data_IF_232388206574
#
_entry.id   IF_232388206574
#
_cell.length_a   1.000
_cell.length_b   1.000
_cell.length_c   1.000
_cell.angle_alpha   90.00
_cell.angle_beta   90.00
_cell.angle_gamma   90.00
#
_symmetry.space_group_name_H-M   'P 1'
#
loop_
_entity.id
_entity.type
_entity.pdbx_description
1 polymer ?
#
# COMPACT_ATOMS: atom_id res chain seq x y z
N UNK A 1 13.74 3.80 -5.02
CA UNK A 1 12.03 3.74 -4.60
C UNK A 1 11.75 5.51 -3.68
N UNK A 2 11.21 5.39 -4.88
CA UNK A 2 10.05 6.82 -4.19
C UNK A 2 8.47 6.90 -3.63
N UNK A 3 8.45 7.44 -3.21
CA UNK A 3 7.24 7.49 -2.07
C UNK A 3 5.48 7.70 -3.02
N UNK A 4 4.84 6.37 -3.39
CA UNK A 4 3.59 6.53 -3.94
C UNK A 4 3.65 5.47 -5.51
N UNK A 5 5.23 5.05 -5.28
CA UNK A 5 5.38 3.82 -6.40
C UNK A 5 4.78 2.54 -5.91
N UNK A 6 4.45 1.78 -6.86
CA UNK A 6 3.97 0.54 -6.39
C UNK A 6 5.14 -0.62 -6.72
N UNK A 7 5.12 -1.51 -5.73
CA UNK A 7 6.39 -2.16 -6.15
C UNK A 7 5.94 -3.91 -5.62
N UNK A 8 6.11 -4.70 -6.58
CA UNK A 8 6.61 -6.11 -5.79
C UNK A 8 7.21 -6.45 -4.69
N UNK A 9 7.17 -6.91 -3.60
CA UNK A 9 7.59 -7.12 -2.25
C UNK A 9 7.22 -8.65 -1.55
N UNK A 10 8.35 -9.20 -0.78
CA UNK A 10 7.95 -10.71 -0.13
C UNK A 10 7.80 -9.85 1.63
N UNK A 11 6.57 -10.69 1.65
CA UNK A 11 6.17 -10.10 2.66
C UNK A 11 6.26 -10.91 4.03
N UNK A 12 6.91 -11.74 4.07
CA UNK A 12 7.45 -13.04 4.71
C UNK A 12 6.07 -13.91 4.79
N UNK A 13 6.28 -15.36 5.51
CA UNK A 13 5.48 -16.37 5.89
C UNK A 13 4.14 -15.91 6.50
N UNK A 14 3.46 -16.92 6.03
CA UNK A 14 1.60 -16.42 6.80
C UNK A 14 1.44 -16.31 8.06
N UNK A 15 1.14 -14.96 8.88
CA UNK A 15 0.81 -14.62 9.79
C UNK A 15 -0.51 -14.28 9.77
N UNK A 16 -1.63 -14.66 10.59
CA UNK A 16 -2.85 -14.20 10.99
C UNK A 16 -3.62 -12.72 10.84
N UNK A 17 -4.20 -12.23 10.24
CA UNK A 17 -4.75 -11.21 9.63
C UNK A 17 -3.89 -9.84 9.21
N UNK A 18 -2.58 -10.93 8.88
CA UNK A 18 -1.64 -9.37 8.28
C UNK A 18 -1.53 -10.00 6.53
N UNK A 19 -1.01 -9.18 5.72
CA UNK A 19 -0.93 -9.37 4.38
C UNK A 19 0.49 -9.83 4.31
N UNK A 20 1.18 -11.16 3.36
CA UNK A 20 1.73 -12.04 3.51
C UNK A 20 2.34 -12.29 2.10
N UNK A 21 3.29 -13.16 2.15
CA UNK A 21 3.91 -13.84 0.91
C UNK A 21 4.20 -12.80 0.05
N UNK A 22 4.17 -13.28 -1.37
CA UNK A 22 4.69 -12.03 -2.09
C UNK A 22 3.76 -11.11 -2.93
N UNK A 23 3.25 -10.10 -2.55
CA UNK A 23 2.43 -8.86 -2.58
C UNK A 23 2.66 -7.64 -3.13
N UNK A 24 2.04 -6.96 -3.87
CA UNK A 24 2.22 -5.60 -4.39
C UNK A 24 2.08 -5.07 -3.40
N UNK A 25 3.01 -4.13 -2.98
CA UNK A 25 2.83 -3.20 -1.86
C UNK A 25 3.58 -1.35 -2.65
N UNK A 26 2.59 -0.55 -1.97
CA UNK A 26 3.23 1.31 -2.23
C UNK A 26 3.95 1.69 -1.34
N UNK A 27 5.39 2.28 -1.99
CA UNK A 27 5.97 2.66 -1.08
C UNK A 27 5.17 4.17 -0.36
N UNK A 28 5.80 4.31 0.44
CA UNK A 28 4.90 5.24 1.46
C UNK A 28 5.48 6.29 2.45
N UNK A 29 6.57 5.39 2.89
CA UNK A 29 7.80 6.60 3.77
C UNK A 29 8.12 7.62 2.71
N UNK A 30 8.58 8.96 3.71
CA UNK A 30 9.05 10.26 3.07
C UNK A 30 10.26 9.47 1.98
N UNK A 31 10.72 10.39 1.03
CA UNK A 31 12.02 10.13 0.19
C UNK A 31 13.45 10.32 0.79
N UNK A 32 13.30 11.07 2.44
CA UNK A 32 14.05 11.91 2.61
C UNK A 32 14.96 10.54 3.52
N UNK A 33 13.93 10.04 4.60
CA UNK A 33 14.10 8.73 5.08
C UNK A 33 14.74 7.62 4.37
N UNK A 34 13.90 7.33 3.24
CA UNK A 34 13.89 6.02 2.34
C UNK A 34 15.62 6.13 1.58
N UNK A 35 15.99 7.18 1.13
CA UNK A 35 17.49 7.20 1.07
C UNK A 35 19.04 6.97 1.98
N UNK A 36 18.14 6.88 3.64
CA UNK A 36 19.22 6.62 4.75
C UNK A 36 18.94 5.70 5.41
N UNK A 37 17.42 4.84 5.30
CA UNK A 37 17.25 4.02 6.48
C UNK A 37 17.38 2.71 5.12
N UNK A 38 17.81 1.71 5.70
CA UNK A 38 17.50 -0.19 5.57
C UNK A 38 15.93 -0.47 5.28
N UNK A 39 14.90 0.18 5.84
CA UNK A 39 14.02 -0.26 6.30
C UNK A 39 12.60 0.70 5.25
N UNK A 40 11.58 0.65 4.34
CA UNK A 40 11.09 1.15 3.77
C UNK A 40 9.27 0.70 4.64
N UNK A 41 8.60 1.65 4.68
CA UNK A 41 7.05 1.90 5.31
C UNK A 41 6.68 1.35 4.04
N UNK A 42 5.73 0.39 3.89
CA UNK A 42 4.75 0.14 2.81
C UNK A 42 3.39 0.07 3.31
N UNK A 43 2.53 0.47 2.62
CA UNK A 43 0.79 -0.40 2.42
C UNK A 43 1.06 -1.19 1.10
N UNK A 44 0.21 -2.68 1.97
CA UNK A 44 0.13 -3.18 1.21
C UNK A 44 -0.86 -3.36 0.46
N UNK A 45 -1.13 -4.22 -0.76
CA UNK A 45 -2.39 -4.41 -1.41
C UNK A 45 -2.88 -5.64 -1.29
N UNK A 46 -4.41 -5.97 -1.94
CA UNK A 46 -4.98 -7.29 -1.86
C UNK A 46 -5.80 -7.20 -2.54
N UNK A 47 -6.07 -8.21 -3.87
CA UNK A 47 -6.95 -8.18 -4.84
C UNK A 47 -8.61 -8.64 -4.23
N UNK A 48 -8.68 -8.86 -2.92
CA UNK A 48 -9.96 -9.02 -2.39
C UNK A 48 -10.47 -7.40 -2.25
N UNK A 49 -11.53 -7.35 -3.42
CA UNK A 49 -12.05 -5.89 -3.45
C UNK A 49 -13.52 -5.77 -2.28
N UNK A 50 -13.81 -6.70 -1.76
CA UNK A 50 -14.61 -6.63 -0.73
C UNK A 50 -13.66 -5.56 0.70
N UNK A 51 -12.77 -5.67 0.36
CA UNK A 51 -11.70 -5.10 1.51
C UNK A 51 -12.41 -3.20 1.27
N UNK A 52 -12.45 -2.84 -0.01
CA UNK A 52 -12.84 -1.36 -0.22
C UNK A 52 -14.05 -1.11 0.42
N UNK A 53 -14.77 -1.81 1.14
CA UNK A 53 -15.73 -1.04 2.17
C UNK A 53 -15.35 -0.47 3.41
N UNK A 54 -14.08 -0.83 3.92
CA UNK A 54 -13.63 -0.06 4.98
C UNK A 54 -12.93 1.01 4.68
N UNK A 55 -13.38 1.98 5.94
CA UNK A 55 -12.46 3.00 5.86
C UNK A 55 -10.76 3.10 6.01
N UNK A 56 -9.95 3.40 5.61
CA UNK A 56 -8.36 3.55 5.40
C UNK A 56 -8.36 2.52 4.34
N UNK A 57 -9.08 2.66 3.05
CA UNK A 57 -8.45 1.73 2.34
C UNK A 57 -8.94 2.83 0.84
N UNK A 58 -7.91 2.51 -0.33
CA UNK A 58 -8.08 3.22 -1.09
C UNK A 58 -8.04 1.91 -2.64
N UNK A 59 -8.34 2.20 -4.09
CA UNK A 59 -8.04 1.23 -5.01
C UNK A 59 -7.08 1.76 -5.79
N UNK A 60 -6.44 0.83 -5.80
CA UNK A 60 -5.13 1.23 -7.46
C UNK A 60 -5.97 0.27 -8.02
N UNK A 61 -5.90 1.10 -9.59
CA UNK A 61 -6.34 0.33 -10.55
C UNK A 61 -5.66 -0.73 -11.20
N UNK A 62 -6.00 -1.56 -11.94
CA UNK A 62 -5.00 -2.70 -12.97
C UNK A 62 -4.22 -1.89 -13.75
N UNK A 63 -3.20 -2.61 -13.83
CA UNK A 63 -2.23 -1.92 -15.06
C UNK A 63 -1.44 -2.94 -15.26
N UNK A 64 -2.01 -4.33 -16.14
CA UNK A 64 -1.35 -5.65 -16.49
C UNK A 64 0.27 -4.99 -17.33
N UNK A 65 0.20 -4.16 -18.35
CA UNK A 65 1.61 -4.05 -19.55
C UNK A 65 2.64 -3.81 -18.38
N UNK A 66 2.37 -2.96 -17.21
CA UNK A 66 3.24 -2.23 -16.28
C UNK A 66 3.16 -3.64 -14.70
N UNK A 67 3.01 -4.75 -14.82
CA UNK A 67 3.06 -5.55 -13.94
C UNK A 67 2.12 -5.69 -12.68
N UNK A 68 0.87 -4.96 -12.69
CA UNK A 68 -0.63 -5.37 -12.04
C UNK A 68 -1.59 -5.47 -12.49
N UNK A 69 -1.71 -6.74 -12.73
CA UNK A 69 -2.94 -7.70 -13.56
C UNK A 69 -3.89 -7.50 -13.02
N UNK A 70 -4.42 -7.23 -11.78
CA UNK A 70 -5.40 -6.73 -11.21
C UNK A 70 -5.83 -5.49 -10.20
N UNK A 71 -7.17 -4.92 -10.26
CA UNK A 71 -7.55 -4.01 -9.35
C UNK A 71 -7.20 -4.41 -8.07
N UNK A 72 -6.47 -3.65 -6.96
CA UNK A 72 -6.36 -3.82 -5.81
C UNK A 72 -6.68 -2.79 -4.68
N UNK A 73 -6.58 -2.93 -3.62
CA UNK A 73 -7.35 -2.42 -2.65
C UNK A 73 -6.02 -1.81 -1.23
N UNK A 74 -5.60 -0.75 -1.70
CA UNK A 74 -4.27 -0.40 -0.26
C UNK A 74 -4.90 -0.59 0.80
N UNK A 75 -4.32 -1.05 1.61
CA UNK A 75 -5.15 -1.22 3.24
C UNK A 75 -3.71 -0.68 4.18
N UNK A 76 -4.19 0.39 4.01
CA UNK A 76 -3.34 2.19 4.82
C UNK A 76 -3.02 1.23 6.37
N UNK A 77 -4.07 0.80 6.90
CA UNK A 77 -4.35 0.44 8.48
C UNK A 77 -3.10 -0.73 9.08
N UNK A 78 -2.85 -1.79 7.48
CA UNK A 78 -1.59 -2.96 7.76
C UNK A 78 -0.46 -2.36 7.08
N UNK A 79 -0.07 -0.80 7.43
CA UNK A 79 1.34 -0.12 6.82
C UNK A 79 2.17 -0.63 7.91
N UNK A 80 3.17 -1.04 7.28
CA UNK A 80 4.40 -1.82 8.27
C UNK A 80 5.77 -1.46 7.39
N UNK A 81 7.01 -1.15 8.60
CA UNK A 81 8.48 -1.68 7.89
C UNK A 81 8.95 -2.58 7.10
N UNK A 82 9.39 -2.89 6.23
CA UNK A 82 10.26 -4.10 5.87
C UNK A 82 11.33 -3.95 5.05
N UNK A 83 12.54 -4.51 5.20
CA UNK A 83 13.60 -4.49 4.71
C UNK A 83 13.34 -3.96 3.05
N UNK A 84 14.80 -2.95 2.60
CA UNK A 84 14.15 -2.20 0.73
C UNK A 84 14.76 -4.03 0.39
N UNK A 85 15.60 -4.60 0.88
CA UNK A 85 16.09 -6.44 0.58
C UNK A 85 14.12 -6.99 0.03
N UNK A 86 13.29 -6.38 0.64
CA UNK A 86 12.30 -7.41 0.00
C UNK A 86 11.34 -7.09 -0.90
N UNK A 87 11.52 -6.01 -1.34
CA UNK A 87 11.38 -5.15 -2.64
C UNK A 87 11.88 -5.58 -3.82
N UNK A 88 11.39 -6.40 -5.05
CA UNK A 88 12.03 -7.07 -5.93
C UNK A 88 11.73 -6.39 -7.18
N UNK A 89 10.73 -5.91 -7.28
CA UNK A 89 10.09 -5.43 -9.16
C UNK A 89 9.05 -3.98 -8.91
N UNK A 90 9.70 -2.90 -9.38
CA UNK A 90 8.96 -2.22 -10.05
C UNK A 90 7.68 -1.91 -10.13
N UNK A 91 6.51 -1.69 -10.38
CA UNK A 91 5.30 -1.52 -11.45
C UNK A 91 5.13 -0.31 -11.82
N UNK A 92 4.77 0.49 -11.10
CA UNK A 92 4.42 2.07 -11.56
C UNK A 92 3.97 2.88 -10.01
N UNK A 93 4.35 4.46 -10.35
CA UNK A 93 3.81 4.88 -9.57
C UNK A 93 1.98 4.93 -9.42
N UNK A 94 1.50 5.41 -8.24
CA UNK A 94 0.37 5.88 -8.15
C UNK A 94 0.05 6.99 -9.06
N UNK A 95 -1.27 7.21 -9.53
CA UNK A 95 -1.47 8.29 -10.49
C UNK A 95 -1.89 9.81 -9.27
N UNK A 96 -1.91 10.37 -9.68
CA UNK A 96 -2.97 11.60 -8.79
C UNK A 96 -3.82 11.58 -7.72
N UNK A 97 -5.18 10.94 -8.97
CA UNK A 97 -6.22 10.37 -7.77
C UNK A 97 -5.89 9.64 -6.89
N UNK A 98 -5.06 8.06 -7.45
CA UNK A 98 -4.62 7.11 -6.45
C UNK A 98 -3.71 7.86 -4.96
N UNK A 99 -3.21 8.63 -5.48
CA UNK A 99 -2.29 9.37 -4.59
C UNK A 99 -3.17 9.48 -3.35
N UNK A 100 -3.81 10.71 -4.08
CA UNK A 100 -4.96 11.49 -3.02
C UNK A 100 -5.92 10.94 -2.10
N UNK A 101 -6.56 9.88 -2.84
CA UNK A 101 -7.06 8.80 -2.04
C UNK A 101 -6.28 7.86 -0.80
N UNK A 102 -5.68 7.51 -1.32
CA UNK A 102 -4.27 6.68 0.11
C UNK A 102 -4.11 7.52 0.81
N UNK A 103 -3.81 8.85 0.46
CA UNK A 103 -3.43 9.58 1.72
C UNK A 103 -4.77 10.10 2.75
N UNK A 104 -6.03 10.44 1.80
CA UNK A 104 -7.09 10.39 2.86
C UNK A 104 -7.16 9.18 3.53
N UNK A 105 -6.77 7.81 2.82
CA UNK A 105 -7.20 6.52 3.39
C UNK A 105 -5.97 6.28 4.93
N UNK A 106 -5.32 7.03 4.76
CA UNK A 106 -4.07 7.20 5.68
C UNK A 106 -4.29 7.91 6.79
N UNK A 107 -5.16 9.23 6.07
CA UNK A 107 -5.67 9.92 7.59
C UNK A 107 -6.98 9.41 8.33
N UNK A 108 -7.53 8.66 7.34
CA UNK A 108 -8.80 7.69 8.43
C UNK A 108 -8.24 6.90 9.17
N UNK A 109 -6.63 5.79 9.09
CA UNK A 109 -6.09 4.90 9.36
C UNK A 109 -5.48 5.05 10.59
N UNK A 110 -5.04 6.47 10.61
CA UNK A 110 -4.11 7.24 11.71
C UNK A 110 -5.15 8.13 12.71
N UNK A 111 -6.21 8.11 12.27
CA UNK A 111 -7.10 8.89 13.38
C UNK A 111 -7.19 10.37 13.26
N UNK A 112 -6.37 10.72 12.12
CA UNK A 112 -6.37 12.14 11.49
C UNK A 112 -7.45 12.77 11.41
N UNK A 113 -8.76 12.32 10.62
CA UNK A 113 -9.55 12.39 10.36
C UNK A 113 -10.82 11.62 10.79
N UNK A 114 -11.95 11.60 11.04
CA UNK A 114 -13.12 11.09 11.86
C UNK A 114 -13.66 10.04 10.69
N UNK A 115 -13.93 9.05 10.49
CA UNK A 115 -14.63 8.50 9.52
C UNK A 115 -16.30 8.51 10.67
N UNK A 116 -16.92 9.03 9.54
CA UNK A 116 -18.42 9.21 10.27
C UNK A 116 -18.91 7.59 9.61
N UNK A 117 -19.55 6.46 9.74
CA UNK A 117 -20.28 5.31 9.65
C UNK A 117 -21.37 6.09 9.99
N UNK A 118 -22.28 5.87 8.78
CA UNK A 118 -23.77 5.62 9.54
C UNK A 118 -23.98 4.61 10.03
N UNK A 119 -24.31 4.59 11.30
CA UNK A 119 -24.70 3.80 12.42
C UNK A 119 -26.29 3.87 12.66
#
# INVERSE_FOLDING_TARGET
MTRGEVWWADLGPFRPREQTGRRPVVIWQSNALTSILQSVLVIPLTTNLDRANLAGTAIVHASPQEGLPEDSVALAFQMRAVPKAALDTQVRALTETELAELELATDEALGRIEYEADL
#
